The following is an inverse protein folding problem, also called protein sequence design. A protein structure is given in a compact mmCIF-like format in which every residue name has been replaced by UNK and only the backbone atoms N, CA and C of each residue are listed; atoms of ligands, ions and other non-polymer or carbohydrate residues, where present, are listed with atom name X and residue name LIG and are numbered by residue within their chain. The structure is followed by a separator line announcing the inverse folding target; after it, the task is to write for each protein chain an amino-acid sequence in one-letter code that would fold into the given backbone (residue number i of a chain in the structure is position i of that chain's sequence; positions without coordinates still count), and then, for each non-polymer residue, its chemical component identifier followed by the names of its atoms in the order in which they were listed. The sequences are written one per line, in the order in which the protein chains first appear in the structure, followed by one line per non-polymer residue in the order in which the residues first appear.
data_IF_497288277673
#
_entry.id   IF_497288277673
#
_cell.length_a   1.000
_cell.length_b   1.000
_cell.length_c   1.000
_cell.angle_alpha   90.00
_cell.angle_beta   90.00
_cell.angle_gamma   90.00
#
_symmetry.space_group_name_H-M   'P 1'
#
loop_
_entity.id
_entity.type
_entity.pdbx_description
1 polymer ?
#
# COMPACT_ATOMS: atom_id res chain seq x y z
N UNK A 1 -7.86 3.67 3.51
CA UNK A 1 -7.54 1.65 4.02
C UNK A 1 -7.35 1.01 3.10
N UNK A 2 -7.86 1.46 1.61
CA UNK A 2 -7.99 0.17 0.57
C UNK A 2 -7.04 -0.33 0.45
N UNK A 3 -5.75 0.70 -0.04
CA UNK A 3 -4.40 0.95 -0.52
C UNK A 3 -3.27 -0.22 0.65
N UNK A 4 -3.96 -0.69 1.80
CA UNK A 4 -3.08 -1.08 2.69
C UNK A 4 -3.42 -3.05 2.81
N UNK A 5 -4.94 -3.32 2.29
CA UNK A 5 -5.83 -4.33 2.12
C UNK A 5 -4.52 -5.29 1.52
N UNK A 6 -3.80 -5.52 0.32
CA UNK A 6 -3.20 -6.74 -0.03
C UNK A 6 -2.17 -6.87 0.56
N UNK A 7 -1.33 -5.43 1.03
CA UNK A 7 0.07 -5.89 1.16
C UNK A 7 0.20 -6.07 3.02
N UNK A 8 -1.29 -6.07 3.69
CA UNK A 8 -1.46 -6.50 4.68
C UNK A 8 -1.61 -8.29 4.51
N UNK A 9 -2.24 -8.59 3.45
CA UNK A 9 -2.44 -10.09 3.25
C UNK A 9 -1.26 -10.59 2.54
N UNK A 10 -0.52 -9.94 1.94
CA UNK A 10 1.23 -10.45 1.45
C UNK A 10 1.89 -10.55 2.80
N UNK A 11 1.89 -9.66 3.91
CA UNK A 11 2.27 -9.68 5.20
C UNK A 11 1.80 -10.85 6.13
N UNK A 12 0.32 -11.34 6.11
CA UNK A 12 -0.21 -12.51 6.82
C UNK A 12 0.40 -13.32 6.53
N UNK A 13 0.56 -13.39 4.92
CA UNK A 13 0.79 -15.00 4.28
C UNK A 13 2.55 -15.47 4.96
N UNK A 14 3.13 -14.45 4.96
CA UNK A 14 4.79 -14.78 4.88
C UNK A 14 5.06 -14.62 6.44
N UNK A 15 4.28 -14.69 7.19
CA UNK A 15 4.53 -14.44 8.87
C UNK A 15 3.58 -15.44 9.70
N UNK A 16 4.13 -15.40 10.67
CA UNK A 16 3.54 -16.75 11.63
C UNK A 16 1.77 -16.46 11.81
N UNK A 17 1.16 -15.77 11.45
CA UNK A 17 -0.33 -15.60 11.22
C UNK A 17 -1.00 -15.99 10.54
N UNK A 18 -0.18 -16.28 9.49
CA UNK A 18 -0.92 -17.25 8.23
C UNK A 18 -1.32 -18.89 8.94
N UNK A 19 -1.18 -19.06 10.22
CA UNK A 19 -1.20 -20.22 10.79
C UNK A 19 -2.52 -20.09 11.68
N UNK A 20 -3.41 -18.69 11.93
CA UNK A 20 -4.46 -18.52 12.47
C UNK A 20 -5.65 -18.35 11.53
N UNK A 21 -5.84 -18.78 10.31
CA UNK A 21 -6.75 -18.98 9.41
C UNK A 21 -6.42 -18.20 7.86
N UNK A 22 -7.33 -17.47 7.21
CA UNK A 22 -7.41 -17.70 5.90
C UNK A 22 -6.94 -15.74 6.05
N UNK A 23 -5.72 -15.27 5.28
CA UNK A 23 -5.33 -13.67 5.48
C UNK A 23 -6.41 -13.03 5.06
N UNK A 24 -7.17 -13.43 4.29
CA UNK A 24 -8.16 -12.31 3.79
C UNK A 24 -9.02 -12.17 5.09
N UNK A 25 -9.40 -13.04 5.63
CA UNK A 25 -10.36 -13.45 6.69
C UNK A 25 -9.70 -12.63 7.82
N UNK A 26 -8.35 -12.84 8.02
CA UNK A 26 -8.03 -12.32 8.91
C UNK A 26 -7.96 -10.39 9.00
N UNK A 27 -6.94 -10.22 8.01
CA UNK A 27 -7.32 -8.92 7.41
C UNK A 27 -8.21 -8.17 7.61
N UNK A 28 -9.60 -8.83 6.87
CA UNK A 28 -11.21 -8.08 7.38
C UNK A 28 -11.41 -8.26 8.32
N UNK A 29 -11.45 -9.02 9.04
CA UNK A 29 -11.62 -9.13 11.04
C UNK A 29 -10.50 -7.65 11.55
N UNK A 30 -9.37 -7.93 10.95
CA UNK A 30 -8.76 -6.71 11.37
C UNK A 30 -9.04 -5.43 11.23
N UNK A 31 -9.11 -4.82 9.84
CA UNK A 31 -10.30 -3.55 9.81
C UNK A 31 -11.18 -3.76 10.29
N UNK A 32 -12.27 -4.41 10.12
CA UNK A 32 -13.56 -4.47 11.12
C UNK A 32 -13.07 -3.83 12.56
N UNK A 33 -12.70 -4.38 13.31
CA UNK A 33 -12.02 -4.01 14.86
C UNK A 33 -11.69 -2.92 15.14
N UNK A 34 -10.26 -2.28 13.80
CA UNK A 34 -9.83 -1.38 14.23
C UNK A 34 -10.47 -0.01 13.84
N UNK A 35 -10.89 -0.23 12.75
CA UNK A 35 -12.12 1.10 11.88
C UNK A 35 -13.08 1.34 12.61
N UNK A 36 -13.85 0.38 13.21
CA UNK A 36 -14.54 0.64 14.46
C UNK A 36 -14.40 1.89 15.75
N UNK A 37 -13.43 1.42 15.54
CA UNK A 37 -12.36 2.34 17.04
C UNK A 37 -11.81 3.68 16.77
N UNK A 38 -12.22 4.56 16.62
CA UNK A 38 -11.79 6.13 16.40
C UNK A 38 -10.50 6.53 17.13
N UNK A 39 -10.33 5.69 18.04
CA UNK A 39 -9.03 5.92 19.18
C UNK A 39 -7.71 5.44 18.35
N UNK A 40 -7.98 4.11 17.45
CA UNK A 40 -6.68 3.30 16.65
C UNK A 40 -6.39 4.68 16.21
N UNK A 41 -6.86 5.60 15.26
CA UNK A 41 -6.29 6.43 14.26
C UNK A 41 -5.48 7.78 14.81
N UNK A 42 -6.30 7.91 16.45
CA UNK A 42 -6.28 8.87 16.76
C UNK A 42 -4.43 8.41 17.82
N UNK A 43 -4.46 7.25 18.07
CA UNK A 43 -3.24 6.61 18.48
C UNK A 43 -2.07 6.88 17.63
N UNK A 44 -2.72 6.46 16.29
CA UNK A 44 -1.37 6.80 14.98
C UNK A 44 -1.32 8.06 15.35
N UNK A 45 -1.97 8.71 14.87
CA UNK A 45 -1.30 10.16 15.02
C UNK A 45 -0.43 10.94 15.85
N UNK A 46 -0.63 10.21 16.99
CA UNK A 46 0.04 10.84 18.29
C UNK A 46 1.29 9.92 18.34
N UNK A 47 1.20 9.01 17.71
CA UNK A 47 2.65 8.20 17.75
C UNK A 47 3.91 8.96 17.13
N UNK A 48 3.86 9.56 15.98
CA UNK A 48 4.84 10.15 14.66
C UNK A 48 5.16 8.49 14.13
N UNK A 49 4.79 7.38 14.21
CA UNK A 49 4.93 6.31 13.20
C UNK A 49 4.62 6.42 11.94
N UNK A 50 5.26 6.02 10.66
CA UNK A 50 4.22 5.83 9.45
C UNK A 50 4.08 4.76 9.78
N UNK A 51 2.16 4.97 8.70
CA UNK A 51 1.35 4.57 9.34
C UNK A 51 1.36 2.79 8.48
N UNK A 52 1.93 2.67 7.75
CA UNK A 52 2.55 1.32 7.57
C UNK A 52 3.17 0.61 8.62
N UNK A 53 4.06 1.12 9.03
CA UNK A 53 5.00 0.25 10.26
C UNK A 53 3.78 0.19 11.41
N UNK A 54 2.69 0.88 11.93
CA UNK A 54 1.55 1.07 12.90
C UNK A 54 0.80 -0.12 12.38
N UNK A 55 0.55 -0.16 11.15
CA UNK A 55 -0.62 -0.84 10.57
C UNK A 55 0.44 -2.63 10.56
N UNK A 56 1.40 -2.80 10.23
CA UNK A 56 2.13 -3.81 10.66
C UNK A 56 2.18 -4.62 11.74
N UNK A 57 2.82 -3.55 13.38
CA UNK A 57 2.17 -3.72 14.61
C UNK A 57 0.97 -3.93 14.84
N UNK A 58 0.06 -3.26 14.38
CA UNK A 58 -1.18 -3.59 15.23
C UNK A 58 -1.86 -4.78 14.60
N UNK A 59 -1.49 -5.19 12.87
CA UNK A 59 -2.02 -6.72 12.71
C UNK A 59 -1.70 -8.00 13.68
N UNK A 60 -0.28 -7.77 13.94
CA UNK A 60 0.62 -9.08 14.86
C UNK A 60 0.39 -9.07 16.20
N UNK A 61 -0.57 -7.49 16.89
CA UNK A 61 -1.06 -7.61 17.91
C UNK A 61 -2.50 -8.18 17.83
N UNK A 62 -3.04 -7.96 17.03
CA UNK A 62 -4.34 -8.22 16.60
C UNK A 62 -4.60 -9.98 16.68
N UNK A 63 -3.37 -10.56 16.03
CA UNK A 63 -3.29 -12.24 15.95
C UNK A 63 -3.02 -12.66 16.95
N UNK A 64 -2.07 -12.35 17.98
CA UNK A 64 -2.13 -12.61 18.83
C UNK A 64 -2.81 -12.85 19.94
N UNK A 65 -3.96 -11.70 19.96
CA UNK A 65 -5.19 -11.93 20.08
C UNK A 65 -6.20 -13.18 20.04
N UNK A 66 -6.23 -13.03 18.85
CA UNK A 66 -7.31 -14.04 18.13
C UNK A 66 -6.92 -15.54 18.58
N UNK A 67 -5.06 -15.58 18.88
CA UNK A 67 -4.62 -16.91 19.49
C UNK A 67 -4.30 -17.19 20.52
N UNK A 68 -4.76 -15.99 21.80
CA UNK A 68 -4.94 -16.12 22.99
C UNK A 68 -6.49 -16.57 23.27
N UNK A 69 -7.54 -15.84 22.53
CA UNK A 69 -8.91 -16.51 22.45
C UNK A 69 -9.37 -17.77 22.14
N UNK A 70 -8.40 -18.12 21.18
CA UNK A 70 -8.71 -19.49 20.38
C UNK A 70 -8.33 -20.57 22.17
N UNK A 71 -7.03 -20.54 22.37
CA UNK A 71 -6.34 -20.84 23.06
C UNK A 71 -7.38 -21.01 24.77
N UNK A 72 -7.83 -19.62 24.79
CA UNK A 72 -8.96 -20.17 26.33
C UNK A 72 -10.48 -20.71 25.97
N UNK A 73 -10.88 -20.28 24.96
CA UNK A 73 -11.62 -21.40 24.00
C UNK A 73 -12.08 -22.88 24.53
N UNK A 74 -10.56 -23.55 24.16
CA UNK A 74 -10.05 -24.61 23.87
C UNK A 74 -9.31 -25.45 25.17
N UNK A 75 -9.55 -24.53 26.11
CA UNK A 75 -9.43 -24.57 27.59
C UNK A 75 -10.60 -25.26 28.33
N UNK A 76 -11.41 -24.26 28.20
CA UNK A 76 -12.74 -24.60 28.23
C UNK A 76 -13.47 -25.31 28.21
N UNK A 77 -12.57 -26.72 27.35
CA UNK A 77 -13.46 -27.54 26.61
C UNK A 77 -12.53 -28.90 26.85
N UNK A 78 -11.54 -28.54 27.37
CA UNK A 78 -10.70 -29.98 28.52
C UNK A 78 -9.46 -30.13 27.97
N UNK A 79 -8.54 -30.19 28.72
CA UNK A 79 -6.97 -29.67 28.89
C UNK A 79 -5.82 -30.28 27.62
N UNK A 80 -5.57 -28.59 27.05
CA UNK A 80 -4.54 -29.02 26.22
C UNK A 80 -3.73 -27.77 26.59
N UNK A 81 -2.18 -27.55 27.04
CA UNK A 81 -1.57 -26.80 27.49
C UNK A 81 -1.49 -25.49 26.01
N UNK A 82 -1.52 -24.11 26.08
CA UNK A 82 -1.40 -23.33 25.19
C UNK A 82 0.20 -23.30 24.98
N UNK A 83 0.68 -24.43 24.14
CA UNK A 83 1.38 -23.75 23.07
C UNK A 83 1.95 -22.45 22.43
N UNK A 84 2.48 -21.53 23.41
CA UNK A 84 2.59 -20.51 23.22
C UNK A 84 3.38 -20.49 21.05
N UNK A 85 2.50 -19.61 20.36
CA UNK A 85 3.25 -19.55 19.13
C UNK A 85 4.47 -19.24 18.94
N UNK A 86 5.35 -20.36 18.84
CA UNK A 86 6.96 -19.79 19.09
C UNK A 86 6.96 -19.25 17.90
N UNK A 87 8.42 -17.78 18.80
CA UNK A 87 8.36 -16.57 18.17
C UNK A 87 9.13 -16.80 16.17
N UNK A 88 9.09 -18.33 16.51
CA UNK A 88 9.93 -18.53 14.85
C UNK A 88 9.27 -19.11 14.08
N UNK A 89 9.52 -19.18 12.67
CA UNK A 89 8.59 -19.83 11.69
C UNK A 89 7.64 -19.35 10.71
N UNK A 90 7.42 -17.62 10.48
CA UNK A 90 7.70 -17.08 9.25
C UNK A 90 8.87 -16.17 9.06
N UNK A 91 9.26 -16.14 8.41
CA UNK A 91 10.59 -15.60 7.81
C UNK A 91 9.96 -13.88 7.58
N UNK A 92 9.59 -14.00 9.04
CA UNK A 92 9.35 -11.89 9.23
C UNK A 92 10.09 -10.82 8.17
N UNK A 93 11.43 -11.15 8.23
CA UNK A 93 12.31 -10.07 7.07
C UNK A 93 11.58 -10.42 5.24
N UNK A 94 11.54 -11.33 5.13
CA UNK A 94 10.54 -11.29 3.84
C UNK A 94 9.24 -10.88 3.81
N UNK A 95 8.53 -11.11 4.73
CA UNK A 95 7.13 -10.70 4.82
C UNK A 95 7.38 -9.72 4.53
N UNK A 96 8.20 -8.71 5.81
CA UNK A 96 8.13 -7.70 5.74
C UNK A 96 8.45 -6.86 4.51
N UNK A 97 9.21 -7.36 3.88
CA UNK A 97 9.81 -7.26 2.02
C UNK A 97 8.87 -7.42 1.40
N UNK A 98 7.96 -8.37 1.26
CA UNK A 98 6.87 -8.71 0.52
C UNK A 98 5.81 -7.34 0.87
N UNK A 99 5.76 -6.99 2.03
CA UNK A 99 4.66 -6.45 2.59
C UNK A 99 5.30 -4.72 2.06
N UNK A 100 6.16 -4.51 1.83
CA UNK A 100 6.61 -2.96 1.25
C UNK A 100 6.74 -3.35 -0.26
N UNK A 101 7.03 -4.27 -0.95
CA UNK A 101 6.72 -4.46 -2.32
C UNK A 101 5.14 -3.97 -3.00
N UNK A 102 4.62 -4.84 -2.09
CA UNK A 102 2.68 -4.54 -2.35
C UNK A 102 2.60 -3.30 -1.92
N UNK A 103 2.76 -2.59 -1.06
CA UNK A 103 2.49 -1.46 -0.04
C UNK A 103 3.04 -0.15 -1.57
N UNK A 104 4.16 -0.33 -1.99
CA UNK A 104 5.34 0.80 -2.90
C UNK A 104 4.40 0.81 -4.17
N UNK A 105 4.04 -0.70 -4.72
CA UNK A 105 2.75 -0.73 -5.94
C UNK A 105 1.26 -0.31 -5.50
N UNK A 106 0.52 -0.20 -4.51
CA UNK A 106 -0.75 0.20 -3.88
C UNK A 106 -0.49 1.84 -4.02
N UNK A 107 0.89 2.22 -3.51
CA UNK A 107 1.01 3.96 -3.07
C UNK A 107 0.98 4.13 -4.89
N UNK A 108 1.90 3.89 -5.48
CA UNK A 108 2.13 4.38 -7.25
C UNK A 108 0.87 4.16 -7.90
N UNK A 109 0.04 3.01 -8.01
CA UNK A 109 -1.33 2.82 -8.68
C UNK A 109 -2.19 4.17 -7.86
N UNK A 110 -2.48 4.45 -6.58
CA UNK A 110 -3.38 5.17 -6.12
C UNK A 110 -2.59 7.19 -6.89
N UNK A 111 -1.71 6.98 -6.58
CA UNK A 111 -1.03 8.29 -7.23
C UNK A 111 -1.10 8.37 -8.66
N UNK A 112 -1.09 7.19 -9.51
CA UNK A 112 -1.42 7.47 -11.14
C UNK A 112 -2.90 7.93 -10.51
N UNK A 113 -3.42 6.89 -10.68
CA UNK A 113 -5.02 7.47 -10.75
C UNK A 113 -5.52 8.60 -10.34
N UNK A 114 -4.88 9.22 -9.24
CA UNK A 114 -5.34 10.42 -8.56
C UNK A 114 -5.05 11.90 -9.83
N UNK A 115 -4.00 11.59 -10.17
CA UNK A 115 -3.20 12.31 -11.67
C UNK A 115 -3.97 12.04 -12.67
N UNK A 116 -4.45 11.06 -13.27
CA UNK A 116 -5.22 10.49 -14.38
C UNK A 116 -6.60 11.99 -14.03
N UNK A 117 -7.68 11.03 -12.78
CA UNK A 117 -8.67 11.89 -12.56
C UNK A 117 -8.40 13.55 -12.26
N UNK A 118 -7.31 13.86 -11.79
CA UNK A 118 -7.35 15.63 -11.84
C UNK A 118 -6.89 16.03 -13.17
N UNK A 119 -6.63 15.57 -13.94
CA UNK A 119 -5.87 15.53 -15.52
C UNK A 119 -7.23 15.54 -16.18
N UNK A 120 -8.06 14.79 -16.10
CA UNK A 120 -9.39 14.50 -16.84
C UNK A 120 -10.53 15.44 -16.25
N UNK A 121 -10.35 16.09 -14.80
CA UNK A 121 -11.03 17.23 -14.59
C UNK A 121 -10.85 18.50 -15.34
N UNK A 122 -9.46 18.35 -15.24
CA UNK A 122 -8.65 19.18 -16.37
C UNK A 122 -8.99 19.81 -17.53
N UNK A 123 -9.90 18.39 -18.63
CA UNK A 123 -9.86 18.09 -19.54
C UNK A 123 -9.03 18.06 -21.02
N UNK A 124 -7.90 17.01 -19.82
CA UNK A 124 -6.56 17.10 -20.48
C UNK A 124 -6.77 15.88 -20.04
N UNK A 125 -7.40 14.86 -20.66
CA UNK A 125 -7.39 13.12 -20.77
C UNK A 125 -6.04 12.71 -21.84
N UNK A 126 -6.65 13.73 -22.43
CA UNK A 126 -5.31 12.58 -23.64
C UNK A 126 -4.35 13.19 -23.78
N UNK A 127 -3.43 14.08 -22.60
CA UNK A 127 -2.11 14.33 -21.93
C UNK A 127 -1.70 13.12 -21.11
N UNK A 128 -3.17 12.06 -20.28
CA UNK A 128 -2.61 10.93 -19.69
C UNK A 128 -3.04 10.10 -20.92
N UNK A 129 -3.87 10.10 -21.58
CA UNK A 129 -3.34 8.81 -22.33
C UNK A 129 -1.77 8.70 -23.39
N UNK A 130 -1.08 9.95 -23.78
CA UNK A 130 0.15 9.93 -24.46
C UNK A 130 0.63 9.50 -23.65
N UNK A 131 0.68 9.83 -22.19
CA UNK A 131 1.70 9.23 -20.72
C UNK A 131 1.94 7.98 -20.51
N UNK A 132 0.20 7.07 -20.90
CA UNK A 132 0.08 5.80 -20.66
C UNK A 132 0.84 4.84 -21.50
N UNK A 133 0.54 5.16 -23.53
CA UNK A 133 1.19 4.54 -24.11
C UNK A 133 2.68 4.63 -24.40
N UNK A 134 2.99 5.51 -23.97
CA UNK A 134 4.75 5.80 -23.95
C UNK A 134 5.46 5.12 -23.07
N UNK A 135 5.23 5.34 -21.93
CA UNK A 135 5.50 5.45 -20.45
C UNK A 135 5.52 4.29 -19.84
N UNK A 136 4.21 3.98 -20.12
CA UNK A 136 3.81 2.11 -19.68
C UNK A 136 3.57 1.16 -20.21
N UNK A 137 3.24 1.74 -21.87
CA UNK A 137 2.94 0.72 -23.39
C UNK A 137 4.85 0.34 -23.42
N UNK A 138 5.02 1.35 -23.82
CA UNK A 138 6.41 1.38 -24.19
C UNK A 138 6.75 1.97 -25.92
N UNK A 139 5.33 2.65 -26.00
CA UNK A 139 5.09 2.78 -27.50
C UNK A 139 5.68 4.00 -28.34
N UNK A 140 6.39 3.46 -28.85
CA UNK A 140 6.99 5.60 -29.44
C UNK A 140 5.93 6.47 -30.09
N UNK A 141 6.49 7.31 -29.84
CA UNK A 141 5.36 8.83 -30.41
C UNK A 141 5.12 8.45 -31.91
N UNK A 142 6.11 8.14 -32.61
CA UNK A 142 5.60 8.21 -33.96
C UNK A 142 4.35 7.24 -34.49
N UNK A 143 3.96 5.88 -33.50
CA UNK A 143 3.09 5.42 -33.88
C UNK A 143 1.74 6.09 -33.62
N UNK A 144 1.37 6.86 -32.59
CA UNK A 144 0.35 7.46 -32.04
C UNK A 144 0.60 8.70 -32.12
N UNK A 145 1.02 9.70 -32.33
CA UNK A 145 1.16 11.28 -32.26
C UNK A 145 -0.05 11.79 -32.93
N UNK A 146 0.12 11.11 -34.64
CA UNK A 146 -1.07 11.54 -35.05
C UNK A 146 -2.91 11.61 -34.81
N UNK A 147 -2.68 10.45 -34.27
CA UNK A 147 -3.75 9.45 -33.83
C UNK A 147 -4.24 10.34 -32.86
N UNK A 148 -3.83 10.89 -31.90
CA UNK A 148 -4.20 11.75 -31.22
C UNK A 148 -4.04 13.18 -31.64
N UNK A 149 -4.00 13.52 -33.07
CA UNK A 149 -3.98 14.83 -33.08
C UNK A 149 -3.08 15.85 -32.31
N UNK A 150 -1.75 15.16 -32.23
CA UNK A 150 -0.30 15.73 -32.05
C UNK A 150 0.77 15.66 -32.53
N UNK A 151 2.18 16.62 -32.36
CA UNK A 151 3.40 16.23 -32.74
C UNK A 151 4.30 15.31 -31.67
N UNK A 152 4.98 14.67 -32.16
CA UNK A 152 6.04 14.42 -31.08
C UNK A 152 6.68 14.85 -30.03
N UNK A 153 6.82 16.33 -30.34
CA UNK A 153 7.51 17.17 -29.57
C UNK A 153 6.41 17.18 -28.27
N UNK A 154 5.02 17.64 -28.46
CA UNK A 154 4.01 17.70 -28.22
C UNK A 154 3.56 16.46 -27.14
N UNK A 155 3.57 15.41 -27.72
CA UNK A 155 3.78 13.97 -26.74
C UNK A 155 4.80 14.34 -25.52
N UNK A 156 5.84 14.67 -26.12
CA UNK A 156 6.95 14.37 -25.36
C UNK A 156 7.41 15.90 -23.84
N UNK A 157 6.27 16.68 -24.05
CA UNK A 157 5.64 18.03 -23.06
C UNK A 157 4.69 17.17 -22.58
N UNK A 158 3.45 16.37 -23.10
CA UNK A 158 2.77 15.72 -22.17
C UNK A 158 2.95 14.94 -21.02
N UNK A 159 3.69 13.92 -21.68
CA UNK A 159 4.33 12.93 -20.88
C UNK A 159 5.20 13.31 -19.53
N UNK A 160 6.24 14.57 -19.74
CA UNK A 160 7.03 15.09 -18.71
C UNK A 160 5.92 16.02 -17.42
N UNK A 161 4.65 16.82 -18.50
CA UNK A 161 4.14 17.14 -17.08
C UNK A 161 2.90 16.21 -16.69
N UNK A 162 2.29 14.78 -17.15
CA UNK A 162 2.03 13.84 -16.43
C UNK A 162 2.90 13.22 -15.44
N UNK A 163 4.28 12.83 -15.74
CA UNK A 163 4.90 12.57 -14.77
C UNK A 163 5.57 13.38 -13.55
N UNK A 164 5.06 14.60 -13.59
CA UNK A 164 5.06 15.55 -12.72
C UNK A 164 3.74 15.73 -11.85
N UNK A 165 3.07 15.66 -12.34
CA UNK A 165 1.59 15.34 -11.62
C UNK A 165 1.53 13.82 -10.54
N UNK A 166 1.96 12.97 -11.62
CA UNK A 166 1.84 11.70 -10.50
C UNK A 166 3.29 11.63 -9.84
N UNK A 167 4.31 12.27 -9.48
CA UNK A 167 4.74 12.93 -8.61
C UNK A 167 4.81 13.66 -7.29
N UNK A 168 3.90 14.64 -7.96
CA UNK A 168 2.89 15.34 -7.15
C UNK A 168 1.93 14.49 -6.11
N UNK A 169 0.86 13.33 -6.73
CA UNK A 169 -0.08 13.00 -6.32
C UNK A 169 0.94 11.90 -5.38
N UNK A 170 1.78 11.38 -5.93
CA UNK A 170 3.23 10.82 -4.82
C UNK A 170 3.42 11.18 -3.55
N UNK A 171 4.14 12.27 -3.60
CA UNK A 171 4.14 13.48 -2.66
C UNK A 171 3.10 13.80 -1.84
N UNK A 172 1.86 13.96 -2.43
CA UNK A 172 0.17 13.74 -1.30
C UNK A 172 -0.26 12.50 -0.48
N UNK A 173 -0.02 11.34 -1.24
CA UNK A 173 0.27 10.08 -0.79
C UNK A 173 0.46 9.53 0.61
N UNK A 174 2.15 10.17 -0.11
CA UNK A 174 3.08 9.99 1.40
C UNK A 174 3.23 10.92 2.32
N UNK A 175 2.25 12.14 2.39
CA UNK A 175 2.08 13.29 3.37
C UNK A 175 0.84 12.24 4.11
N UNK A 176 0.28 11.81 3.55
CA UNK A 176 -1.05 10.90 4.31
C UNK A 176 -0.68 10.04 5.10
N UNK A 177 0.79 9.36 4.64
CA UNK A 177 1.19 7.89 5.09
C UNK A 177 1.89 8.49 6.68
N UNK A 178 2.13 9.70 6.82
CA UNK A 178 3.03 10.21 7.68
C UNK A 178 4.15 10.54 7.18
N UNK A 179 4.49 10.55 6.64
CA UNK A 179 5.84 11.16 5.88
C UNK A 179 6.38 12.35 6.05
N UNK A 180 7.01 13.08 6.75
CA UNK A 180 7.67 14.24 6.94
C UNK A 180 7.92 15.42 5.33
N UNK A 181 7.41 16.62 5.26
CA UNK A 181 8.15 17.51 4.07
C UNK A 181 9.54 16.70 4.02
N UNK A 182 10.43 16.93 4.65
CA UNK A 182 11.62 17.23 4.70
C UNK A 182 12.54 15.29 3.97
N UNK A 183 11.44 14.51 4.10
CA UNK A 183 11.87 13.37 4.02
C UNK A 183 10.87 12.95 2.72
N UNK A 184 9.89 13.40 2.06
CA UNK A 184 9.65 13.13 0.86
C UNK A 184 10.33 12.28 -0.26
N UNK A 185 11.50 13.58 -0.81
CA UNK A 185 12.21 13.28 -1.81
C UNK A 185 12.57 11.28 -1.38
N UNK A 186 13.54 11.04 -0.70
CA UNK A 186 14.36 10.23 -0.09
C UNK A 186 13.01 9.23 -0.38
N UNK A 187 11.78 9.13 0.18
CA UNK A 187 11.06 8.53 0.51
C UNK A 187 10.44 7.76 -1.55
N UNK A 188 9.78 9.28 -2.09
CA UNK A 188 9.55 8.71 -2.90
C UNK A 188 11.08 8.01 -3.93
N UNK A 189 12.63 8.46 -3.92
CA UNK A 189 13.43 7.77 -4.31
C UNK A 189 13.43 6.24 -4.15
N UNK A 190 13.38 5.49 -2.87
CA UNK A 190 12.67 4.41 -2.15
C UNK A 190 11.50 3.67 -2.75
N UNK A 191 10.22 4.35 -2.52
CA UNK A 191 9.50 3.45 -3.24
C UNK A 191 9.45 3.01 -4.76
N UNK A 192 10.09 3.62 -5.52
CA UNK A 192 10.50 3.47 -7.25
C UNK A 192 11.89 2.56 -7.23
N UNK A 193 12.60 2.87 -6.21
CA UNK A 193 13.61 1.47 -6.00
C UNK A 193 13.26 -0.23 -5.17
N UNK A 194 12.09 -0.27 -4.92
CA UNK A 194 11.57 -1.06 -4.52
C UNK A 194 10.78 -2.12 -5.78
N UNK A 195 10.22 -1.01 -6.82
CA UNK A 195 9.33 -1.56 -7.67
C UNK A 195 10.55 -2.14 -8.89
#
# INVERSE_FOLDING_TARGET
MARYAEPLRVFVRGSSLARLGEPEEIVNGFFAARLSDARFLEGWAASGMRLRRWLMNAILFYGQGLARDRARAEARGGAVEPRELDRREGDGATAEAGFERAWALAVVREATARAEAALEAAGRAVDFEIFRRHAIDGQPYAVFAREVGRSEQQCAGATRLVAQRVRAALADVLREEGVAERELDAEIARVRGVL
#
